data_IF_534702727370
#
_entry.id   IF_534702727370
#
_cell.length_a   1.000
_cell.length_b   1.000
_cell.length_c   1.000
_cell.angle_alpha   90.00
_cell.angle_beta   90.00
_cell.angle_gamma   90.00
#
_symmetry.space_group_name_H-M   'P 1'
#
loop_
_entity.id
_entity.type
_entity.pdbx_description
1 polymer ?
#
# COMPACT_ATOMS: atom_id res chain seq x y z
N UNK A 1 -20.96 13.11 17.50
CA UNK A 1 -20.18 13.77 17.08
C UNK A 1 -20.13 13.15 15.52
N UNK A 2 -20.33 13.30 14.93
CA UNK A 2 -20.55 12.72 13.82
C UNK A 2 -19.25 13.29 12.85
N UNK A 3 -18.63 11.73 12.48
CA UNK A 3 -17.43 11.96 11.44
C UNK A 3 -17.41 12.11 9.99
N UNK A 4 -17.70 13.17 9.76
CA UNK A 4 -17.77 13.20 7.91
C UNK A 4 -16.85 13.02 7.55
N UNK A 5 -15.92 12.96 7.84
CA UNK A 5 -14.75 12.74 7.10
C UNK A 5 -14.36 10.99 7.29
N UNK A 6 -14.65 10.12 7.99
CA UNK A 6 -14.42 8.58 7.87
C UNK A 6 -15.97 7.78 7.55
N UNK A 7 -16.70 8.36 7.82
CA UNK A 7 -18.09 7.55 6.99
C UNK A 7 -18.02 8.96 5.37
N UNK A 8 -17.73 7.09 4.58
CA UNK A 8 -17.47 7.04 3.36
C UNK A 8 -19.50 7.25 2.71
N UNK A 9 -19.97 7.20 3.66
CA UNK A 9 -21.37 6.85 3.46
C UNK A 9 -22.34 8.86 3.67
N UNK A 10 -21.36 9.80 3.76
CA UNK A 10 -21.54 11.27 4.40
C UNK A 10 -21.21 11.86 2.73
N UNK A 11 -22.46 12.14 2.65
CA UNK A 11 -22.83 12.68 0.95
C UNK A 11 -21.78 13.98 0.86
N UNK A 12 -21.68 14.70 2.46
CA UNK A 12 -20.86 15.82 1.98
C UNK A 12 -19.13 15.25 1.85
N UNK A 13 -19.18 14.08 2.24
CA UNK A 13 -17.23 13.66 2.29
C UNK A 13 -17.26 13.76 -0.07
N UNK A 14 -17.93 12.67 -0.30
CA UNK A 14 -18.73 12.33 -1.80
C UNK A 14 -18.54 13.40 -2.91
N UNK A 15 -19.41 14.58 -2.37
CA UNK A 15 -19.27 15.54 -2.53
C UNK A 15 -17.85 16.77 -3.29
N UNK A 16 -17.20 16.77 -1.74
CA UNK A 16 -15.69 17.03 -1.46
C UNK A 16 -14.52 16.64 -2.94
N UNK A 17 -14.87 14.49 -3.03
CA UNK A 17 -14.11 14.12 -3.37
C UNK A 17 -14.06 14.19 -5.13
N UNK A 18 -15.60 14.70 -5.44
CA UNK A 18 -16.06 14.56 -6.65
C UNK A 18 -15.23 16.11 -7.21
N UNK A 19 -15.22 17.33 -6.72
CA UNK A 19 -14.96 18.36 -6.50
C UNK A 19 -13.78 18.06 -6.99
N UNK A 20 -12.89 17.82 -5.93
CA UNK A 20 -11.19 17.71 -6.17
C UNK A 20 -10.97 16.74 -7.27
N UNK A 21 -11.95 15.56 -7.73
CA UNK A 21 -11.21 15.07 -8.84
C UNK A 21 -11.50 15.35 -10.31
N UNK A 22 -12.90 16.58 -10.33
CA UNK A 22 -13.28 17.42 -11.00
C UNK A 22 -12.25 18.69 -11.50
N UNK A 23 -12.28 19.01 -10.28
CA UNK A 23 -10.26 20.01 -10.11
C UNK A 23 -9.37 19.91 -10.56
N UNK A 24 -9.08 18.02 -10.48
CA UNK A 24 -8.00 17.90 -10.85
C UNK A 24 -7.77 17.90 -12.58
N UNK A 25 -9.02 16.62 -12.92
CA UNK A 25 -9.10 16.60 -14.21
C UNK A 25 -8.82 17.99 -15.37
N UNK A 26 -9.51 18.98 -14.94
CA UNK A 26 -9.72 20.26 -15.10
C UNK A 26 -8.28 20.93 -15.28
N UNK A 27 -7.43 20.65 -14.09
CA UNK A 27 -5.98 21.48 -13.75
C UNK A 27 -5.15 20.56 -14.82
N UNK A 28 -4.89 19.25 -15.00
CA UNK A 28 -4.17 18.79 -15.87
C UNK A 28 -4.20 19.08 -17.30
N UNK A 29 -5.37 19.09 -17.78
CA UNK A 29 -6.01 19.89 -18.85
C UNK A 29 -5.60 21.26 -19.07
N UNK A 30 -5.53 22.31 -17.85
CA UNK A 30 -4.72 23.43 -18.97
C UNK A 30 -3.19 23.48 -18.60
N UNK A 31 -2.88 22.05 -17.67
CA UNK A 31 -1.86 22.58 -17.55
C UNK A 31 -0.91 21.64 -18.78
N UNK A 32 -1.36 20.70 -19.62
CA UNK A 32 -1.21 20.24 -21.05
C UNK A 32 -1.01 21.25 -22.02
N UNK A 33 -1.77 22.50 -21.95
CA UNK A 33 -1.46 23.45 -23.15
C UNK A 33 -0.45 24.18 -22.51
N UNK A 34 -0.10 24.46 -21.64
CA UNK A 34 1.54 25.11 -21.12
C UNK A 34 2.75 25.00 -21.48
N UNK A 35 2.37 23.93 -21.62
CA UNK A 35 3.90 23.00 -22.18
C UNK A 35 5.01 23.29 -21.67
N UNK A 36 5.23 22.62 -20.07
CA UNK A 36 5.60 22.67 -19.04
C UNK A 36 6.60 21.36 -19.44
N UNK A 37 7.78 21.74 -19.22
CA UNK A 37 9.29 20.69 -19.58
C UNK A 37 9.62 19.88 -18.41
N UNK A 38 9.15 20.26 -17.24
CA UNK A 38 9.85 19.66 -16.16
C UNK A 38 8.91 18.65 -16.21
N UNK A 39 9.33 17.15 -15.43
CA UNK A 39 8.90 15.96 -15.26
C UNK A 39 7.59 15.41 -14.92
N UNK A 40 6.90 14.67 -15.35
CA UNK A 40 5.57 14.74 -15.18
C UNK A 40 5.48 14.58 -13.56
N UNK A 41 5.80 13.35 -12.72
CA UNK A 41 5.89 13.19 -11.38
C UNK A 41 5.48 14.50 -10.42
N UNK A 42 6.43 15.72 -10.81
CA UNK A 42 6.87 16.55 -9.96
C UNK A 42 5.51 17.31 -10.36
N UNK A 43 4.99 17.32 -11.40
CA UNK A 43 3.97 18.38 -11.90
C UNK A 43 2.44 17.38 -11.12
N UNK A 44 2.42 16.92 -11.30
CA UNK A 44 1.03 15.81 -10.48
C UNK A 44 0.70 15.86 -9.21
N UNK A 45 2.28 15.77 -8.52
CA UNK A 45 2.53 16.60 -7.18
C UNK A 45 2.22 17.82 -6.25
N UNK A 46 2.06 18.66 -7.32
CA UNK A 46 2.50 19.98 -7.00
C UNK A 46 0.66 20.50 -7.26
N UNK A 47 0.08 19.78 -8.76
CA UNK A 47 -1.20 19.83 -8.42
C UNK A 47 -2.49 19.29 -7.47
N UNK A 48 -1.84 17.84 -7.08
CA UNK A 48 -2.43 17.10 -6.05
C UNK A 48 -2.35 17.83 -4.42
N UNK A 49 -1.07 18.75 -4.74
CA UNK A 49 -0.83 19.27 -2.96
C UNK A 49 -1.86 20.94 -3.28
N UNK A 50 -1.97 21.24 -4.41
CA UNK A 50 -2.35 22.35 -4.46
C UNK A 50 -4.18 22.40 -4.44
N UNK A 51 -4.61 21.11 -4.79
CA UNK A 51 -6.08 21.08 -4.87
C UNK A 51 -6.19 20.48 -3.36
N UNK A 52 -5.45 19.51 -2.63
CA UNK A 52 -5.64 19.66 -0.85
C UNK A 52 -5.47 20.81 -0.16
N UNK A 53 -4.67 21.81 -0.35
CA UNK A 53 -4.53 22.64 -0.03
C UNK A 53 -6.00 23.83 0.02
N UNK A 54 -6.40 24.03 -0.79
CA UNK A 54 -7.50 24.47 -1.63
C UNK A 54 -8.73 24.03 -1.13
N UNK A 55 -9.02 22.91 -0.49
CA UNK A 55 -10.06 21.99 -0.15
C UNK A 55 -10.04 22.10 1.73
N UNK A 56 -8.79 22.45 2.19
CA UNK A 56 -8.47 23.15 3.62
C UNK A 56 -9.93 23.65 4.68
N UNK A 57 -10.49 24.69 3.72
CA UNK A 57 -11.12 25.24 4.24
C UNK A 57 -12.42 25.34 3.81
N UNK A 58 -12.93 24.35 3.23
CA UNK A 58 -14.06 23.66 3.67
C UNK A 58 -14.43 22.45 4.77
N UNK A 59 -13.50 22.34 5.26
CA UNK A 59 -13.48 21.18 6.43
C UNK A 59 -13.80 22.24 8.02
N UNK A 60 -14.19 21.08 8.57
CA UNK A 60 -14.65 22.03 10.34
C UNK A 60 -13.33 22.20 11.12
N UNK A 61 -13.81 23.16 11.65
CA UNK A 61 -12.19 23.87 12.51
C UNK A 61 -11.67 23.18 12.94
N UNK A 62 -11.59 22.21 13.95
CA UNK A 62 -9.92 21.09 14.46
C UNK A 62 -9.95 20.14 13.31
N UNK A 63 -10.58 19.73 11.71
CA UNK A 63 -10.31 19.07 11.05
C UNK A 63 -8.77 20.43 10.32
N UNK A 64 -9.28 21.69 9.94
CA UNK A 64 -8.50 22.47 9.34
C UNK A 64 -7.59 22.99 9.77
N UNK A 65 -6.69 22.87 10.54
CA UNK A 65 -5.49 22.72 11.70
C UNK A 65 -4.82 21.43 10.99
N UNK A 66 -5.37 19.99 11.30
CA UNK A 66 -4.89 19.01 11.04
C UNK A 66 -4.71 18.89 9.67
N UNK A 67 -5.17 19.22 8.81
CA UNK A 67 -5.09 18.92 7.64
C UNK A 67 -3.97 20.20 7.25
N UNK A 68 -3.74 21.19 7.35
CA UNK A 68 -2.80 22.08 7.13
C UNK A 68 -1.29 21.50 7.21
N UNK A 69 -1.66 21.16 8.70
CA UNK A 69 -0.46 20.52 9.28
C UNK A 69 -0.21 18.77 8.45
N UNK A 70 -0.66 17.74 7.91
CA UNK A 70 -0.35 17.05 7.19
C UNK A 70 -0.20 17.79 5.81
N UNK A 71 -0.70 18.44 5.55
CA UNK A 71 -0.24 18.95 3.83
C UNK A 71 1.23 20.02 4.01
N UNK A 72 1.53 20.43 5.15
CA UNK A 72 2.71 21.12 5.45
C UNK A 72 3.84 20.28 5.42
N UNK A 73 4.12 18.51 6.22
CA UNK A 73 4.62 17.92 6.21
C UNK A 73 4.96 17.09 4.91
N UNK A 74 4.17 16.81 3.65
CA UNK A 74 4.17 15.66 2.93
C UNK A 74 5.37 15.18 2.61
N UNK A 75 6.86 16.12 2.32
CA UNK A 75 7.47 16.16 2.04
C UNK A 75 8.42 15.20 3.44
N UNK A 76 8.11 15.15 4.28
CA UNK A 76 8.67 14.68 5.73
C UNK A 76 8.40 13.18 5.98
N UNK A 77 9.34 12.80 6.71
CA UNK A 77 8.75 11.13 6.63
C UNK A 77 7.74 11.31 8.13
N UNK A 78 6.54 10.53 8.22
CA UNK A 78 6.28 9.27 7.52
C UNK A 78 5.44 9.75 6.12
N UNK A 79 5.11 11.07 5.64
CA UNK A 79 4.18 11.54 4.97
C UNK A 79 4.63 11.09 3.41
N UNK A 80 2.64 11.11 2.62
CA UNK A 80 3.21 10.91 1.57
C UNK A 80 3.74 11.07 0.31
N UNK A 81 3.97 12.09 0.08
CA UNK A 81 5.46 12.74 -0.70
C UNK A 81 6.59 12.15 -0.37
N UNK A 82 7.20 12.10 0.34
CA UNK A 82 8.09 10.90 1.38
C UNK A 82 8.22 9.81 0.89
N UNK A 83 6.86 9.00 1.05
CA UNK A 83 6.52 7.63 0.68
C UNK A 83 7.02 7.48 -0.36
N UNK A 84 6.06 8.39 -1.22
CA UNK A 84 6.25 8.21 -2.75
C UNK A 84 7.41 7.92 -3.50
N UNK A 85 8.32 8.95 -3.15
CA UNK A 85 9.89 9.25 -3.15
C UNK A 85 10.61 7.87 -3.00
N UNK A 86 10.15 7.56 -2.20
CA UNK A 86 10.95 6.34 -0.88
C UNK A 86 10.63 5.03 -1.51
N UNK A 87 8.98 4.61 -2.02
CA UNK A 87 8.93 3.65 -2.90
C UNK A 87 9.87 3.74 -4.50
N UNK A 88 9.52 4.91 -5.40
CA UNK A 88 10.23 4.74 -6.48
C UNK A 88 11.47 4.81 -6.27
N UNK A 89 12.20 5.20 -5.45
CA UNK A 89 14.01 5.26 -5.28
C UNK A 89 14.08 3.72 -4.98
N UNK A 90 13.40 2.74 -3.95
CA UNK A 90 13.58 1.52 -3.55
C UNK A 90 13.52 0.36 -5.05
N UNK A 91 12.10 0.61 -5.88
CA UNK A 91 11.97 0.07 -7.31
C UNK A 91 13.03 0.50 -8.28
N UNK A 92 13.95 1.42 -8.13
CA UNK A 92 15.21 1.65 -8.77
C UNK A 92 16.06 1.06 -8.61
N UNK A 93 16.40 1.29 -7.20
CA UNK A 93 17.27 0.18 -6.26
C UNK A 93 17.28 -0.91 -6.59
N UNK A 94 16.25 -1.96 -6.36
CA UNK A 94 15.62 -3.00 -6.86
C UNK A 94 16.06 -4.14 -8.25
N UNK A 95 15.89 -2.53 -9.30
CA UNK A 95 15.85 -3.59 -10.54
C UNK A 95 17.58 -3.16 -11.20
N UNK A 96 18.15 -2.51 -10.37
CA UNK A 96 19.88 -1.76 -10.75
C UNK A 96 20.34 -3.10 -9.82
N UNK A 97 20.02 -3.68 -8.61
CA UNK A 97 20.68 -4.44 -7.97
C UNK A 97 20.61 -5.93 -8.62
N UNK A 98 19.33 -6.27 -9.07
CA UNK A 98 18.67 -7.53 -9.77
C UNK A 98 19.01 -7.69 -11.15
N UNK A 99 19.35 -6.46 -11.96
CA UNK A 99 20.01 -6.76 -13.07
C UNK A 99 20.59 -7.85 -13.65
N UNK A 100 21.56 -8.35 -12.81
CA UNK A 100 22.39 -9.52 -13.57
C UNK A 100 21.37 -10.83 -13.47
N UNK A 101 20.55 -11.09 -12.39
CA UNK A 101 19.43 -12.26 -12.88
C UNK A 101 18.37 -12.06 -13.36
N UNK A 102 18.42 -11.10 -13.59
CA UNK A 102 17.22 -10.90 -14.61
C UNK A 102 17.25 -10.67 -16.04
N UNK A 103 17.83 -11.16 -16.76
CA UNK A 103 18.60 -12.04 -18.21
C UNK A 103 18.03 -12.80 -18.83
N UNK A 104 18.04 -12.61 -20.14
CA UNK A 104 17.22 -13.84 -21.05
C UNK A 104 15.86 -14.72 -20.37
N UNK A 105 15.67 -15.46 -20.53
CA UNK A 105 14.88 -16.58 -20.11
C UNK A 105 14.47 -15.69 -18.54
N UNK A 106 15.27 -14.96 -17.56
CA UNK A 106 14.63 -14.70 -16.53
C UNK A 106 14.60 -13.49 -16.71
N UNK A 107 14.39 -12.53 -18.01
CA UNK A 107 13.91 -11.07 -18.11
C UNK A 107 12.28 -10.83 -17.29
N UNK A 108 12.62 -9.60 -16.00
CA UNK A 108 11.59 -9.59 -15.36
C UNK A 108 10.73 -8.56 -16.32
N UNK A 109 10.81 -7.83 -16.62
CA UNK A 109 10.39 -6.40 -17.68
C UNK A 109 11.53 -5.83 -18.85
N UNK A 110 11.15 -4.97 -19.96
CA UNK A 110 11.97 -4.84 -20.24
C UNK A 110 12.65 -3.62 -19.80
N UNK A 111 13.52 -3.13 -20.49
CA UNK A 111 14.43 -1.92 -19.94
C UNK A 111 13.73 -0.55 -19.49
N UNK A 112 13.03 -0.37 -20.50
CA UNK A 112 12.10 0.95 -20.49
C UNK A 112 11.12 0.67 -19.77
N UNK A 113 9.85 -0.56 -19.52
CA UNK A 113 9.09 -0.82 -18.36
C UNK A 113 10.08 -0.67 -16.77
N UNK A 114 11.36 -1.34 -16.51
CA UNK A 114 11.72 -1.07 -15.65
C UNK A 114 12.18 0.05 -15.16
N UNK A 115 12.15 1.28 -15.64
CA UNK A 115 12.49 2.95 -15.76
C UNK A 115 11.09 3.42 -15.76
N UNK A 116 9.90 3.09 -16.35
CA UNK A 116 8.64 2.88 -15.72
C UNK A 116 8.19 2.84 -14.55
N UNK A 117 8.68 1.76 -14.05
CA UNK A 117 8.26 1.41 -12.94
C UNK A 117 8.53 2.20 -11.82
N UNK A 118 9.94 3.16 -11.69
CA UNK A 118 10.00 4.56 -10.97
C UNK A 118 9.32 5.33 -10.89
N UNK A 119 8.62 5.82 -12.20
CA UNK A 119 7.45 6.74 -12.22
C UNK A 119 6.06 6.12 -11.50
N UNK A 120 5.51 4.70 -11.64
CA UNK A 120 4.68 4.29 -10.76
C UNK A 120 5.08 4.31 -9.36
N UNK A 121 6.28 3.63 -9.38
CA UNK A 121 6.43 3.94 -7.33
C UNK A 121 6.43 5.74 -6.85
N UNK A 122 6.54 6.80 -7.56
CA UNK A 122 6.47 7.70 -7.49
C UNK A 122 5.33 8.42 -7.38
N UNK A 123 4.05 8.04 -8.15
CA UNK A 123 2.63 8.61 -8.32
C UNK A 123 2.02 7.58 -7.79
N UNK A 124 1.71 6.15 -7.99
CA UNK A 124 0.54 5.21 -7.56
C UNK A 124 -0.13 5.94 -6.59
N UNK A 125 0.08 6.45 -5.50
CA UNK A 125 -0.94 6.61 -4.05
C UNK A 125 -1.30 8.37 -4.45
N UNK A 126 -0.39 8.74 -4.98
CA UNK A 126 -0.80 10.28 -4.95
C UNK A 126 -2.22 11.03 -5.21
N UNK A 127 -3.39 10.19 -5.58
CA UNK A 127 -4.42 10.41 -5.69
C UNK A 127 -5.42 10.03 -4.35
N UNK A 128 -4.57 9.70 -3.44
CA UNK A 128 -5.12 9.72 -1.88
C UNK A 128 -5.32 11.02 -1.42
N UNK A 129 -4.46 12.08 -1.82
CA UNK A 129 -5.27 13.54 -1.80
C UNK A 129 -6.29 13.98 -2.30
N UNK A 130 -6.53 13.26 -3.41
CA UNK A 130 -7.89 14.17 -3.34
C UNK A 130 -9.05 13.56 -2.21
N UNK A 131 -9.15 12.45 -1.88
CA UNK A 131 -9.96 12.23 -0.75
C UNK A 131 -10.15 13.32 0.41
N UNK A 132 -10.94 12.48 1.47
CA UNK A 132 -10.30 13.13 2.70
C UNK A 132 -8.86 13.33 3.04
N UNK A 133 -9.02 14.07 3.57
CA UNK A 133 -7.22 14.53 4.43
C UNK A 133 -6.79 13.11 5.29
N UNK A 134 -7.88 12.53 5.60
CA UNK A 134 -7.81 11.07 6.36
C UNK A 134 -8.05 10.15 5.76
N UNK A 135 -8.19 10.03 4.18
CA UNK A 135 -8.08 9.13 3.09
C UNK A 135 -7.40 8.16 2.70
N UNK A 136 -7.04 7.44 3.66
CA UNK A 136 -5.78 6.71 3.52
C UNK A 136 -6.51 5.60 3.24
N UNK A 137 -7.76 5.50 2.60
CA UNK A 137 -8.35 4.04 2.69
C UNK A 137 -9.60 4.09 2.08
N UNK A 138 -9.17 3.86 0.36
CA UNK A 138 -10.24 3.37 -0.97
C UNK A 138 -9.85 3.07 -2.09
N UNK A 139 -9.87 2.43 -3.04
CA UNK A 139 -9.65 1.76 -4.33
C UNK A 139 -9.90 3.56 -4.94
N UNK A 140 -10.46 4.10 -4.82
CA UNK A 140 -11.06 5.01 -5.76
C UNK A 140 -9.55 5.88 -6.42
N UNK A 141 -8.84 5.58 -5.36
CA UNK A 141 -7.06 6.53 -5.65
C UNK A 141 -6.90 5.65 -6.77
N UNK A 142 -6.85 4.52 -6.93
CA UNK A 142 -6.55 3.31 -8.14
C UNK A 142 -7.37 4.07 -9.44
N UNK A 143 -8.92 3.81 -9.06
CA UNK A 143 -9.54 4.43 -9.88
C UNK A 143 -9.13 5.50 -10.81
N UNK A 144 -9.25 6.72 -10.04
CA UNK A 144 -8.90 8.47 -10.52
C UNK A 144 -7.55 7.94 -11.01
N UNK A 145 -6.60 7.19 -10.78
CA UNK A 145 -5.49 6.94 -11.36
C UNK A 145 -5.79 6.95 -12.74
N UNK A 146 -6.04 5.70 -13.17
CA UNK A 146 -6.18 5.18 -14.29
C UNK A 146 -7.57 5.62 -15.18
N UNK A 147 -8.57 6.33 -14.40
CA UNK A 147 -9.49 7.04 -15.17
C UNK A 147 -9.41 8.68 -15.30
N UNK A 148 -8.47 9.24 -14.94
CA UNK A 148 -7.91 10.53 -15.27
C UNK A 148 -6.33 10.94 -15.34
N UNK A 149 -5.72 10.57 -14.54
CA UNK A 149 -4.25 10.54 -14.51
C UNK A 149 -3.44 10.04 -15.89
N UNK A 150 -3.92 8.80 -16.29
CA UNK A 150 -4.08 7.77 -17.80
C UNK A 150 -4.13 8.78 -19.06
N UNK A 151 -5.85 9.62 -19.31
CA UNK A 151 -6.01 10.10 -19.95
C UNK A 151 -4.58 11.38 -20.07
N UNK A 152 -4.38 11.78 -19.43
CA UNK A 152 -3.28 12.80 -19.39
C UNK A 152 -1.53 12.59 -19.77
N UNK A 153 -1.59 11.20 -19.81
CA UNK A 153 -0.11 10.85 -19.57
C UNK A 153 0.52 10.43 -20.67
N UNK A 154 -0.16 10.24 -22.22
CA UNK A 154 0.52 10.55 -23.57
C UNK A 154 1.74 11.40 -23.99
N UNK A 155 2.43 11.68 -24.51
CA UNK A 155 3.40 13.07 -24.63
C UNK A 155 3.57 13.18 -23.75
N UNK A 156 3.46 13.03 -22.17
CA UNK A 156 4.31 13.64 -21.29
C UNK A 156 5.57 13.16 -20.90
N UNK A 157 6.59 13.56 -20.46
CA UNK A 157 7.81 13.41 -19.95
C UNK A 157 8.06 13.22 -18.65
N UNK A 158 9.06 11.71 -18.46
CA UNK A 158 9.41 11.66 -17.14
C UNK A 158 10.84 11.97 -16.91
N UNK A 159 11.20 12.51 -15.85
CA UNK A 159 12.81 12.48 -15.83
C UNK A 159 13.50 11.29 -14.86
N UNK A 160 13.36 10.10 -15.17
CA UNK A 160 14.35 9.18 -14.05
C UNK A 160 15.24 9.36 -12.86
N UNK A 161 15.65 9.40 -12.13
CA UNK A 161 16.52 9.56 -10.97
C UNK A 161 17.94 9.31 -11.58
N UNK A 162 18.19 9.09 -12.74
CA UNK A 162 19.63 9.05 -13.61
C UNK A 162 19.30 10.10 -14.39
N UNK A 163 18.45 10.41 -14.70
CA UNK A 163 19.04 11.49 -15.57
C UNK A 163 17.73 11.61 -16.93
N UNK A 164 17.75 10.31 -17.24
CA UNK A 164 16.95 9.87 -18.45
C UNK A 164 15.70 10.72 -18.86
N UNK A 165 14.90 10.90 -19.77
CA UNK A 165 14.25 11.73 -19.97
C UNK A 165 13.43 10.59 -21.12
N UNK A 166 11.88 10.19 -20.61
CA UNK A 166 11.13 9.17 -21.46
C UNK A 166 9.87 9.89 -22.04
N UNK A 167 9.36 9.89 -22.93
CA UNK A 167 8.51 10.44 -23.51
C UNK A 167 7.22 9.50 -23.28
N UNK A 168 6.25 9.25 -22.91
CA UNK A 168 5.34 8.34 -22.64
C UNK A 168 4.79 7.77 -24.09
N UNK A 169 4.81 7.03 -24.65
CA UNK A 169 4.15 6.24 -25.71
C UNK A 169 2.62 5.77 -24.87
N UNK A 170 1.53 5.23 -25.67
CA UNK A 170 0.41 4.77 -25.74
C UNK A 170 0.39 3.33 -25.17
N UNK A 171 1.38 2.65 -25.01
CA UNK A 171 1.83 1.51 -24.50
C UNK A 171 2.30 1.44 -23.14
N UNK A 172 3.36 2.82 -22.98
CA UNK A 172 3.75 3.13 -21.58
C UNK A 172 2.45 3.15 -20.48
N UNK A 173 1.54 4.11 -21.20
CA UNK A 173 0.60 4.50 -20.81
C UNK A 173 -0.50 3.12 -20.32
N UNK A 174 -0.76 2.03 -21.13
CA UNK A 174 -1.56 0.71 -21.03
C UNK A 174 -0.83 0.08 -19.71
N UNK A 175 1.47 0.01 -19.81
CA UNK A 175 1.61 -0.58 -18.53
C UNK A 175 1.49 -0.08 -17.03
N UNK A 176 1.58 1.77 -17.07
CA UNK A 176 1.19 2.59 -15.92
C UNK A 176 0.43 2.16 -15.18
N UNK A 177 -0.92 2.44 -16.01
CA UNK A 177 -2.47 2.32 -15.83
C UNK A 177 -2.38 1.37 -15.09
N UNK A 178 -2.00 -0.06 -15.68
CA UNK A 178 -2.22 -1.57 -15.43
C UNK A 178 -1.74 -1.87 -14.16
N UNK A 179 -0.54 -1.22 -14.04
CA UNK A 179 0.37 -1.65 -12.49
C UNK A 179 -0.59 -0.90 -11.92
N UNK A 180 -1.05 0.19 -11.83
CA UNK A 180 -1.06 1.01 -10.29
C UNK A 180 -2.52 0.73 -10.10
N UNK A 181 -3.03 0.41 -11.17
CA UNK A 181 -4.89 0.22 -11.06
C UNK A 181 -5.22 -0.65 -9.90
N UNK A 182 -4.50 -1.90 -9.32
CA UNK A 182 -5.17 -2.68 -8.92
C UNK A 182 -3.98 -3.63 -7.85
N UNK A 183 -2.79 -2.44 -7.40
CA UNK A 183 -1.86 -2.42 -6.76
C UNK A 183 -1.76 -2.93 -5.32
N UNK A 184 -2.60 -2.31 -4.67
CA UNK A 184 -2.84 -2.71 -3.52
C UNK A 184 -4.13 -4.21 -3.07
N UNK A 185 -4.19 -4.54 -4.79
CA UNK A 185 -5.11 -5.62 -4.44
C UNK A 185 -4.60 -6.80 -5.51
N UNK A 186 -3.49 -7.29 -5.26
CA UNK A 186 -3.19 -7.74 -6.62
C UNK A 186 -3.10 -9.64 -5.74
N UNK A 187 -3.84 -10.05 -4.93
CA UNK A 187 -3.90 -11.65 -4.89
C UNK A 187 -5.43 -11.70 -4.43
N UNK A 188 -5.87 -11.11 -5.45
CA UNK A 188 -7.99 -11.09 -5.48
C UNK A 188 -8.09 -12.69 -5.62
N UNK A 189 -8.91 -13.71 -4.33
CA UNK A 189 -9.28 -14.98 -4.72
C UNK A 189 -9.58 -15.60 -6.23
N UNK A 190 -11.02 -14.28 -6.31
CA UNK A 190 -11.26 -14.03 -7.90
C UNK A 190 -10.02 -13.65 -9.19
N UNK A 191 -9.31 -14.94 -9.45
CA UNK A 191 -8.69 -14.45 -10.57
C UNK A 191 -6.64 -14.74 -9.69
N UNK A 192 -6.55 -15.30 -8.74
CA UNK A 192 -5.37 -15.67 -7.96
C UNK A 192 -5.01 -16.64 -9.14
N UNK A 193 -5.04 -17.85 -9.61
CA UNK A 193 -4.62 -18.98 -10.39
C UNK A 193 -4.26 -18.24 -11.16
N UNK A 194 -4.70 -17.41 -11.80
CA UNK A 194 -4.46 -16.64 -13.33
C UNK A 194 -3.18 -15.69 -13.48
N UNK A 195 -3.45 -14.89 -12.33
CA UNK A 195 -2.37 -13.77 -12.30
C UNK A 195 -1.03 -14.88 -11.60
N UNK A 196 -1.01 -16.03 -11.01
CA UNK A 196 -0.31 -16.97 -10.44
C UNK A 196 -0.01 -17.55 -11.88
N UNK A 197 -0.67 -18.03 -12.69
CA UNK A 197 -0.37 -18.16 -13.77
C UNK A 197 0.73 -17.46 -14.78
N UNK A 198 0.50 -16.55 -14.84
CA UNK A 198 0.91 -15.46 -15.79
C UNK A 198 2.14 -15.29 -14.87
N UNK A 199 2.54 -15.11 -14.02
CA UNK A 199 3.82 -15.16 -13.25
C UNK A 199 4.97 -15.83 -13.67
N UNK A 200 4.44 -17.27 -14.51
CA UNK A 200 5.12 -18.28 -14.33
C UNK A 200 6.82 -17.75 -15.88
N UNK A 201 8.27 -18.65 -15.66
CA UNK A 201 9.20 -17.37 -16.10
C UNK A 201 8.78 -18.03 -17.58
N UNK A 202 7.97 -19.01 -17.85
CA UNK A 202 7.68 -19.88 -18.95
C UNK A 202 6.99 -18.79 -20.06
N UNK A 203 5.77 -18.09 -19.46
CA UNK A 203 5.00 -16.78 -20.02
C UNK A 203 6.32 -15.23 -20.61
N UNK A 204 6.00 -15.37 -22.08
CA UNK A 204 6.11 -13.78 -22.58
C UNK A 204 6.67 -12.43 -21.72
N UNK A 205 7.62 -12.07 -21.29
CA UNK A 205 8.15 -10.50 -20.66
C UNK A 205 7.53 -9.79 -21.48
N UNK A 206 7.62 -9.96 -22.56
CA UNK A 206 7.22 -8.87 -23.84
C UNK A 206 5.39 -8.67 -24.14
N UNK A 207 4.81 -9.81 -23.26
CA UNK A 207 3.26 -9.44 -23.19
C UNK A 207 2.81 -8.60 -22.46
N UNK A 208 2.16 -7.86 -22.69
CA UNK A 208 1.99 -6.67 -22.03
C UNK A 208 1.31 -6.82 -20.56
N UNK A 209 0.08 -7.94 -20.44
CA UNK A 209 -0.83 -8.57 -19.57
C UNK A 209 0.20 -9.21 -18.38
N UNK A 210 1.12 -10.12 -19.03
CA UNK A 210 2.28 -10.23 -17.96
C UNK A 210 3.30 -9.17 -17.82
N UNK A 211 3.58 -8.42 -18.38
CA UNK A 211 4.27 -7.30 -17.59
C UNK A 211 4.16 -6.50 -16.22
N UNK A 212 2.35 -6.21 -17.02
CA UNK A 212 1.35 -5.96 -15.77
C UNK A 212 1.57 -6.20 -14.51
N UNK A 213 1.24 -7.49 -14.55
CA UNK A 213 1.28 -8.61 -13.27
C UNK A 213 3.02 -8.61 -12.42
N UNK A 214 3.65 -8.72 -13.78
CA UNK A 214 4.91 -8.74 -12.95
C UNK A 214 5.56 -7.75 -12.23
N UNK A 215 5.05 -6.21 -12.98
CA UNK A 215 5.08 -4.76 -12.52
C UNK A 215 4.31 -4.43 -11.25
N UNK A 216 3.38 -5.36 -10.89
CA UNK A 216 2.44 -5.06 -10.41
C UNK A 216 2.88 -6.01 -8.93
N UNK A 217 2.88 -6.74 -8.68
CA UNK A 217 3.54 -8.00 -8.05
C UNK A 217 4.98 -7.02 -7.46
N UNK A 218 5.75 -6.36 -8.35
CA UNK A 218 6.78 -5.44 -7.77
C UNK A 218 6.68 -4.38 -6.69
N UNK A 219 5.99 -4.13 -7.47
CA UNK A 219 5.60 -2.63 -6.64
C UNK A 219 4.64 -2.83 -5.55
N UNK A 220 3.65 -3.96 -5.07
CA UNK A 220 2.98 -4.29 -4.35
C UNK A 220 4.02 -4.82 -3.25
N UNK A 221 4.97 -5.50 -2.90
CA UNK A 221 5.68 -5.74 -2.16
C UNK A 221 6.89 -4.46 -1.89
N UNK A 222 6.88 -3.47 -2.86
CA UNK A 222 8.24 -2.99 -2.54
C UNK A 222 7.57 -1.54 -1.59
N UNK A 223 6.07 -1.55 -2.13
CA UNK A 223 5.41 -0.75 -1.33
C UNK A 223 5.34 -0.98 -0.06
N UNK A 224 5.11 -2.40 0.23
CA UNK A 224 5.00 -2.55 1.50
C UNK A 224 6.19 -2.64 2.40
N UNK A 225 7.14 -3.14 2.27
CA UNK A 225 8.38 -3.57 2.51
C UNK A 225 9.33 -2.49 2.37
N UNK A 226 9.02 -1.69 1.22
CA UNK A 226 9.92 -0.58 1.05
C UNK A 226 11.87 -0.87 1.56
N UNK A 227 11.74 -0.08 2.00
CA UNK A 227 13.40 0.20 2.76
C UNK A 227 14.08 -1.01 3.89
N UNK A 228 12.61 -1.50 4.57
CA UNK A 228 12.94 -2.97 5.09
C UNK A 228 13.56 -4.52 4.90
N UNK A 229 13.46 -4.00 3.45
CA UNK A 229 13.82 -5.44 3.06
C UNK A 229 14.64 -4.61 1.47
N UNK A 230 15.60 -5.22 1.47
CA UNK A 230 16.79 -4.67 0.25
C UNK A 230 17.12 -6.04 -0.25
N UNK A 231 17.56 -5.88 -1.48
CA UNK A 231 18.47 -6.48 -2.13
C UNK A 231 19.99 -6.09 -1.58
N UNK A 232 20.34 -6.54 -0.74
CA UNK A 232 21.55 -6.64 -0.23
C UNK A 232 22.61 -7.82 -0.40
N UNK A 233 23.85 -7.85 -0.58
CA UNK A 233 25.13 -9.09 -0.63
C UNK A 233 24.36 -10.38 -1.75
N UNK A 234 23.78 -9.28 -2.66
CA UNK A 234 23.04 -10.71 -3.77
C UNK A 234 22.21 -11.69 -3.17
N UNK A 235 21.09 -11.12 -1.80
CA UNK A 235 20.07 -11.29 -1.92
C UNK A 235 19.01 -10.74 -1.57
N UNK A 236 17.80 -11.06 -1.77
CA UNK A 236 16.44 -10.22 -0.49
C UNK A 236 16.56 -10.41 0.41
N UNK A 237 16.55 -9.29 1.24
CA UNK A 237 16.76 -9.84 2.81
C UNK A 237 16.10 -8.24 4.11
N UNK A 238 15.45 -8.78 5.12
CA UNK A 238 15.45 -7.74 6.07
C UNK A 238 16.89 -7.17 6.41
N UNK A 239 16.70 -5.90 5.97
CA UNK A 239 17.87 -5.18 6.79
C UNK A 239 17.64 -4.21 7.54
N UNK A 240 16.68 -4.23 7.55
CA UNK A 240 15.93 -2.90 8.82
C UNK A 240 14.92 -3.98 9.73
N UNK A 241 14.50 -3.97 10.94
CA UNK A 241 13.73 -5.27 11.73
C UNK A 241 13.00 -4.24 12.37
N UNK A 242 12.98 -2.51 12.77
CA UNK A 242 12.50 -2.15 13.58
C UNK A 242 11.16 -1.41 11.87
N UNK A 243 12.34 -1.29 10.67
CA UNK A 243 10.93 -0.45 9.35
C UNK A 243 10.30 -1.41 9.42
N UNK A 244 10.87 -3.03 9.24
CA UNK A 244 10.00 -4.06 8.65
C UNK A 244 8.57 -4.31 10.11
N UNK A 245 9.01 -4.25 11.40
CA UNK A 245 7.77 -4.15 12.15
C UNK A 245 6.93 -2.99 11.94
N UNK A 246 7.35 -1.70 11.36
CA UNK A 246 6.46 -0.79 11.50
C UNK A 246 5.35 -1.09 10.13
N UNK A 247 6.26 -1.20 9.20
CA UNK A 247 5.74 -1.24 7.90
C UNK A 247 5.12 -2.80 7.47
N UNK A 248 5.29 -3.84 7.92
CA UNK A 248 4.74 -4.68 7.90
C UNK A 248 3.90 -5.22 8.71
N UNK A 249 4.12 -5.70 10.27
CA UNK A 249 3.65 -5.89 10.91
C UNK A 249 2.51 -5.20 11.54
N UNK A 250 2.91 -3.99 11.56
CA UNK A 250 1.30 -2.95 11.86
C UNK A 250 0.61 -2.51 10.86
N UNK A 251 0.91 -2.98 9.50
CA UNK A 251 0.20 -2.36 8.54
C UNK A 251 -0.66 -3.84 8.16
N UNK A 252 -0.04 -5.11 8.09
CA UNK A 252 -0.86 -6.06 8.16
C UNK A 252 -2.12 -6.23 9.92
N UNK A 253 -1.78 -5.62 10.77
CA UNK A 253 -3.14 -5.57 12.20
C UNK A 253 -3.77 -4.51 11.44
N UNK A 254 -3.61 -3.17 10.68
CA UNK A 254 -4.31 -2.46 9.83
C UNK A 254 -5.54 -3.56 9.03
N UNK A 255 -5.06 -4.61 8.19
CA UNK A 255 -6.14 -5.37 7.16
C UNK A 255 -7.00 -6.00 8.06
N UNK A 256 -6.86 -6.26 9.02
CA UNK A 256 -7.87 -7.40 10.28
C UNK A 256 -9.08 -6.12 10.18
N UNK A 257 -8.83 -5.04 10.53
CA UNK A 257 -9.92 -4.37 10.90
C UNK A 257 -11.15 -4.61 11.84
N UNK A 258 -10.83 -4.84 13.43
CA UNK A 258 -11.63 -5.42 14.36
C UNK A 258 -12.36 -4.09 14.51
N UNK A 259 -13.89 -3.91 15.06
CA UNK A 259 -14.60 -3.01 15.73
C UNK A 259 -13.84 -3.20 17.42
N UNK A 260 -12.64 -3.64 17.65
CA UNK A 260 -12.20 -3.44 18.74
C UNK A 260 -10.64 -1.90 19.75
N UNK A 261 -11.10 -2.25 20.42
CA UNK A 261 -9.47 -1.69 20.85
C UNK A 261 -8.46 -2.55 22.23
N UNK A 262 -7.72 -2.57 21.71
CA UNK A 262 -6.84 -2.92 22.93
C UNK A 262 -5.96 -2.09 23.41
N UNK A 263 -5.82 -2.50 24.89
CA UNK A 263 -4.40 -1.80 25.98
C UNK A 263 -3.70 -3.02 26.23
N UNK A 264 -2.56 -2.18 25.85
CA UNK A 264 -1.29 -2.81 26.75
C UNK A 264 -0.54 -2.21 27.60
N UNK A 265 -0.60 -2.81 29.08
CA UNK A 265 0.93 -1.74 29.80
C UNK A 265 1.95 -2.17 29.22
N UNK A 266 2.69 -1.47 29.29
CA UNK A 266 4.32 -2.51 29.42
C UNK A 266 5.28 -1.14 30.18
N UNK A 267 6.43 -1.97 30.85
CA UNK A 267 6.86 -1.51 31.64
C UNK A 267 8.23 -1.04 31.13
N UNK A 268 8.48 0.53 30.55
CA UNK A 268 9.59 0.82 29.72
C UNK A 268 10.53 1.71 30.86
N UNK A 269 12.33 1.39 30.34
CA UNK A 269 12.98 2.14 31.23
C UNK A 269 13.78 3.61 30.63
N UNK A 270 13.25 4.43 31.47
CA UNK A 270 13.37 5.48 30.71
C UNK A 270 14.58 6.37 31.88
N UNK A 271 15.86 6.91 31.22
CA UNK A 271 16.60 7.18 32.77
C UNK A 271 17.02 6.61 33.45
N UNK A 272 16.85 5.12 33.86
CA UNK A 272 17.42 4.18 34.64
C UNK A 272 15.75 4.12 35.66
N UNK A 273 14.50 4.68 35.29
CA UNK A 273 13.15 4.49 36.39
C UNK A 273 12.65 3.75 35.53
N UNK A 274 12.04 2.66 35.68
CA UNK A 274 10.86 2.21 35.49
C UNK A 274 9.51 3.15 35.12
N UNK A 275 8.99 2.98 34.17
CA UNK A 275 7.78 4.07 33.88
C UNK A 275 6.52 2.95 33.12
N UNK A 276 5.75 3.00 34.06
CA UNK A 276 4.23 1.89 32.80
C UNK A 276 3.50 3.19 32.18
N UNK A 277 3.84 2.44 30.71
CA UNK A 277 3.73 2.99 29.90
C UNK A 277 2.03 1.87 29.16
N UNK A 278 1.24 2.89 29.00
CA UNK A 278 -0.09 2.29 28.47
C UNK A 278 -0.43 2.67 26.43
N UNK A 279 -0.24 1.38 25.81
CA UNK A 279 -0.39 1.20 24.41
C UNK A 279 -1.48 0.86 24.07
N UNK A 280 -1.97 1.91 23.19
CA UNK A 280 -3.42 1.57 22.48
C UNK A 280 -3.02 0.60 20.99
N UNK A 281 -3.98 -0.16 20.83
CA UNK A 281 -3.93 -1.24 19.34
C UNK A 281 -5.41 -0.37 19.34
N UNK A 282 -5.36 0.27 18.17
CA UNK A 282 -6.92 0.95 17.59
C UNK A 282 -7.06 -0.48 16.34
N UNK A 283 -8.43 -1.51 16.35
CA UNK A 283 -7.83 -2.30 15.63
C UNK A 283 -8.83 -1.63 14.46
N UNK A 284 -9.68 -1.08 14.49
CA UNK A 284 -10.55 -0.48 13.83
C UNK A 284 -9.97 0.36 13.14
N UNK A 285 -8.72 0.92 13.06
CA UNK A 285 -7.85 1.66 12.02
C UNK A 285 -7.66 1.21 11.02
N UNK A 286 -8.68 0.99 9.80
CA UNK A 286 -7.92 0.23 8.60
C UNK A 286 -7.20 0.87 8.15
N UNK A 287 -6.07 -0.03 7.31
CA UNK A 287 -5.61 0.59 6.27
C UNK A 287 -5.91 -0.56 5.13
N UNK A 288 -6.83 -0.67 3.97
CA UNK A 288 -7.11 -1.65 3.23
C UNK A 288 -6.72 -1.46 2.18
N UNK A 289 -5.40 -2.77 2.26
CA UNK A 289 -4.95 -3.93 1.44
C UNK A 289 -6.68 -4.55 1.70
N UNK A 290 -6.71 -4.78 0.09
CA UNK A 290 -8.14 -5.63 -0.27
C UNK A 290 -7.15 -6.97 -0.50
N UNK A 291 -6.96 -7.47 0.92
CA UNK A 291 -7.76 -9.25 0.41
C UNK A 291 -9.10 -9.10 1.07
N UNK A 292 -9.77 -9.41 -0.23
CA UNK A 292 -11.10 -10.17 0.18
C UNK A 292 -10.47 -11.46 1.08
N UNK A 293 -10.47 -11.18 2.57
CA UNK A 293 -10.38 -12.63 3.47
C UNK A 293 -10.02 -13.64 3.15
N UNK A 294 -9.13 -14.18 2.64
CA UNK A 294 -9.22 -15.72 1.77
C UNK A 294 -7.94 -16.08 2.07
N UNK A 295 -7.96 -17.18 1.83
CA UNK A 295 -6.43 -18.33 2.21
C UNK A 295 -5.07 -17.54 1.25
N UNK A 296 -5.30 -16.80 0.23
CA UNK A 296 -4.01 -16.31 -0.84
C UNK A 296 -4.08 -15.03 -0.59
N UNK A 297 -4.86 -14.22 -0.09
CA UNK A 297 -4.45 -12.52 0.58
C UNK A 297 -3.28 -12.43 1.30
N UNK A 298 -3.40 -13.96 2.61
CA UNK A 298 -2.49 -13.75 3.86
C UNK A 298 -1.40 -14.55 3.24
N UNK A 299 -1.39 -15.51 2.38
CA UNK A 299 -0.72 -16.14 2.03
C UNK A 299 0.43 -15.59 0.49
N UNK A 300 -0.25 -14.44 0.09
CA UNK A 300 0.04 -13.87 -1.48
C UNK A 300 1.21 -13.49 -0.98
N UNK A 301 1.80 -12.42 -0.27
CA UNK A 301 2.92 -11.86 0.49
C UNK A 301 3.89 -13.26 0.62
N UNK A 302 4.43 -14.05 1.36
CA UNK A 302 5.18 -15.39 1.11
C UNK A 302 5.02 -15.73 -0.61
N UNK A 303 4.05 -15.75 -0.92
CA UNK A 303 4.09 -16.35 -2.36
C UNK A 303 5.20 -15.32 -3.31
N UNK A 304 4.69 -13.90 -3.10
CA UNK A 304 5.68 -13.25 -4.48
C UNK A 304 7.03 -13.25 -3.78
N UNK A 305 7.54 -13.92 -2.85
CA UNK A 305 9.30 -14.50 -2.51
C UNK A 305 9.43 -15.75 -2.97
N UNK A 306 8.49 -16.32 -3.07
CA UNK A 306 8.67 -17.66 -3.69
C UNK A 306 8.22 -17.48 -5.21
N UNK A 307 7.93 -16.87 -5.73
CA UNK A 307 7.69 -16.39 -7.31
C UNK A 307 9.13 -15.72 -7.60
N UNK A 308 9.57 -14.81 -7.15
CA UNK A 308 10.61 -14.12 -6.86
C UNK A 308 11.60 -15.17 -7.13
N UNK A 309 11.69 -16.21 -5.55
CA UNK A 309 13.05 -16.93 -5.89
C UNK A 309 12.41 -18.28 -6.98
N UNK A 310 11.61 -18.68 -7.03
CA UNK A 310 11.46 -20.23 -8.17
C UNK A 310 11.66 -19.68 -9.70
N UNK A 311 10.81 -18.45 -10.10
CA UNK A 311 10.18 -18.54 -11.24
C UNK A 311 11.35 -17.54 -11.31
N UNK A 312 11.69 -16.10 -10.81
CA UNK A 312 12.43 -15.21 -11.48
C UNK A 312 13.98 -15.40 -11.10
N UNK A 313 14.28 -16.49 -10.72
CA UNK A 313 15.91 -16.78 -10.40
C UNK A 313 16.40 -15.22 -8.97
N UNK A 314 15.35 -14.88 -8.33
CA UNK A 314 15.86 -13.10 -7.44
C UNK A 314 16.44 -14.43 -6.53
N UNK A 315 17.38 -14.43 -5.51
CA UNK A 315 17.83 -14.97 -4.78
C UNK A 315 17.15 -14.52 -3.32
N UNK A 316 16.67 -15.24 -2.67
CA UNK A 316 15.77 -14.89 -1.25
C UNK A 316 16.57 -15.41 -0.31
N UNK A 317 16.97 -14.29 0.79
CA UNK A 317 17.04 -15.10 2.29
C UNK A 317 16.32 -15.82 2.46
N UNK A 318 16.84 -16.98 2.95
CA UNK A 318 16.22 -18.17 3.82
C UNK A 318 15.43 -18.15 4.87
N UNK A 319 15.48 -17.16 5.44
CA UNK A 319 15.37 -16.36 6.77
C UNK A 319 13.75 -15.33 6.29
N UNK A 320 13.86 -14.70 5.16
CA UNK A 320 12.76 -13.64 4.48
C UNK A 320 11.51 -14.18 4.95
N UNK A 321 11.12 -15.40 3.90
CA UNK A 321 9.65 -16.02 4.09
C UNK A 321 9.07 -16.20 5.69
N UNK A 322 10.13 -17.02 6.35
CA UNK A 322 9.74 -17.31 8.02
C UNK A 322 9.55 -16.62 8.26
N UNK A 323 10.28 -15.35 8.32
CA UNK A 323 9.75 -14.11 9.13
C UNK A 323 8.69 -13.38 9.05
N UNK A 324 8.23 -13.23 7.64
CA UNK A 324 6.96 -12.57 7.05
C UNK A 324 5.84 -13.66 7.64
N UNK A 325 6.04 -14.73 7.56
CA UNK A 325 4.47 -15.90 7.68
C UNK A 325 5.01 -15.66 9.74
N UNK A 326 5.77 -15.64 10.58
CA UNK A 326 5.85 -15.16 11.72
C UNK A 326 5.50 -13.76 12.23
N UNK A 327 5.33 -13.38 11.31
CA UNK A 327 4.86 -11.27 11.60
C UNK A 327 2.98 -11.70 10.96
N UNK A 328 3.03 -12.40 10.63
CA UNK A 328 1.00 -12.76 9.87
C UNK A 328 0.65 -13.33 11.16
N UNK A 329 1.85 -14.76 11.54
CA UNK A 329 0.48 -15.69 12.45
C UNK A 329 1.07 -14.66 14.03
N UNK A 330 1.71 -13.81 13.88
CA UNK A 330 1.85 -13.12 15.73
C UNK A 330 0.13 -12.28 15.35
N UNK A 331 0.28 -11.46 14.30
CA UNK A 331 -0.74 -10.65 14.49
C UNK A 331 -2.01 -11.72 14.03
N UNK A 332 -2.32 -12.40 13.48
CA UNK A 332 -3.44 -12.97 13.17
C UNK A 332 -3.87 -13.61 15.08
N UNK A 333 -2.86 -14.28 15.45
CA UNK A 333 -2.74 -14.49 17.22
C UNK A 333 -3.32 -13.14 17.94
N UNK A 334 -2.87 -12.49 17.58
CA UNK A 334 -2.96 -10.91 18.41
C UNK A 334 -4.63 -10.51 18.05
N UNK A 335 -4.99 -10.92 16.92
CA UNK A 335 -6.81 -10.72 16.53
C UNK A 335 -7.56 -11.43 17.19
N UNK A 336 -7.21 -13.14 17.63
CA UNK A 336 -8.18 -14.26 18.34
C UNK A 336 -8.04 -13.66 19.17
N UNK A 337 -6.79 -13.44 19.97
CA UNK A 337 -6.90 -12.87 21.28
C UNK A 337 -7.65 -11.60 21.88
N UNK A 338 -7.92 -11.23 20.99
CA UNK A 338 -8.95 -9.72 21.28
C UNK A 338 -10.15 -9.71 20.95
N UNK A 339 -10.46 -10.60 20.15
CA UNK A 339 -11.86 -10.97 19.76
C UNK A 339 -11.89 -11.93 21.09
N UNK A 340 -11.59 -13.15 21.48
CA UNK A 340 -11.88 -13.76 22.75
C UNK A 340 -11.74 -12.94 23.74
N UNK A 341 -10.69 -11.88 24.43
CA UNK A 341 -10.69 -10.96 25.01
C UNK A 341 -11.85 -10.05 25.25
N UNK A 342 -12.72 -9.42 24.35
CA UNK A 342 -13.83 -8.72 24.39
C UNK A 342 -15.22 -10.14 24.72
N UNK A 343 -15.00 -11.05 24.14
CA UNK A 343 -16.02 -11.98 24.58
C UNK A 343 -16.12 -12.58 25.79
N UNK A 344 -14.92 -12.80 26.59
CA UNK A 344 -14.71 -13.04 27.82
C UNK A 344 -14.81 -12.12 28.51
N UNK A 345 -14.91 -10.32 28.76
CA UNK A 345 -15.32 -9.69 28.98
C UNK A 345 -14.17 -8.73 29.80
N UNK A 346 -12.53 -9.07 29.46
CA UNK A 346 -11.31 -9.11 29.91
C UNK A 346 -11.28 -7.00 29.46
N UNK A 347 -10.51 -6.61 30.59
CA UNK A 347 -10.78 -4.94 30.93
C UNK A 347 -9.99 -4.91 29.62
N UNK A 348 -8.96 -5.14 29.44
CA UNK A 348 -7.88 -4.93 28.28
C UNK A 348 -8.48 -4.73 26.69
N UNK A 349 -9.54 -5.18 26.82
CA UNK A 349 -10.26 -5.15 25.03
C UNK A 349 -11.28 -4.61 25.44
N UNK A 350 -11.85 -4.08 24.33
CA UNK A 350 -13.36 -3.00 24.73
C UNK A 350 -14.13 -2.76 23.42
N UNK A 351 -14.87 -3.06 22.93
CA UNK A 351 -15.60 -2.70 21.64
C UNK A 351 -15.31 -1.24 21.23
N UNK A 352 -15.08 -0.63 19.72
CA UNK A 352 -14.99 0.72 19.81
C UNK A 352 -16.54 1.63 20.28
N UNK A 353 -16.05 3.01 20.69
CA UNK A 353 -17.53 3.65 21.26
C UNK A 353 -18.34 3.59 20.35
N UNK A 354 -19.21 3.87 20.58
CA UNK A 354 -20.48 3.40 19.35
C UNK A 354 -20.99 2.01 18.68
N UNK A 355 -20.57 0.92 18.86
CA UNK A 355 -20.67 0.23 17.83
C UNK A 355 -21.51 -0.85 19.24
N UNK A 356 -22.66 -1.20 18.56
CA UNK A 356 -23.51 -2.36 19.59
C UNK A 356 -22.73 -3.91 19.67
N UNK A 357 -22.19 -4.46 20.46
CA UNK A 357 -22.10 -5.64 20.74
C UNK A 357 -22.68 -6.69 20.34
N UNK A 358 -24.30 -6.37 20.22
CA UNK A 358 -24.71 -8.00 19.44
C UNK A 358 -25.31 -7.78 17.58
N UNK A 359 -25.23 -6.58 17.59
CA UNK A 359 -24.54 -6.50 16.13
C UNK A 359 -23.38 -6.94 15.50
N UNK A 360 -22.29 -6.73 16.16
CA UNK A 360 -20.89 -7.12 15.92
C UNK A 360 -20.66 -8.59 16.16
N UNK A 361 -21.33 -8.95 16.87
CA UNK A 361 -20.50 -10.69 17.71
C UNK A 361 -20.63 -11.50 16.30
N UNK A 362 -21.77 -11.70 16.00
CA UNK A 362 -21.84 -12.36 14.35
C UNK A 362 -20.58 -12.26 13.57
N UNK A 363 -20.66 -10.89 13.61
CA UNK A 363 -19.06 -10.76 12.18
C UNK A 363 -17.86 -11.13 13.12
N UNK A 364 -17.67 -11.01 14.46
CA UNK A 364 -16.38 -11.30 15.35
C UNK A 364 -16.57 -12.65 15.30
N UNK A 365 -17.78 -13.56 15.49
CA UNK A 365 -17.47 -15.04 15.54
C UNK A 365 -17.09 -15.72 13.65
N UNK A 366 -17.38 -14.58 12.23
CA UNK A 366 -16.83 -15.08 11.40
C UNK A 366 -15.50 -15.02 11.13
N UNK A 367 -15.63 -13.60 11.72
CA UNK A 367 -14.15 -13.45 11.43
C UNK A 367 -12.98 -14.16 12.25
N UNK A 368 -13.26 -14.88 13.15
CA UNK A 368 -12.85 -15.25 14.13
C UNK A 368 -12.61 -16.95 13.53
N UNK A 369 -13.64 -17.75 13.18
CA UNK A 369 -13.26 -18.81 12.18
C UNK A 369 -12.32 -18.59 11.21
N UNK A 370 -12.26 -17.62 10.52
CA UNK A 370 -11.44 -17.44 8.96
C UNK A 370 -9.92 -17.14 9.94
N UNK A 371 -9.64 -16.56 10.91
CA UNK A 371 -8.73 -16.52 11.63
C UNK A 371 -8.19 -17.66 11.65
N UNK A 372 -8.82 -18.43 12.48
CA UNK A 372 -8.58 -19.68 13.00
C UNK A 372 -7.98 -20.76 12.06
N UNK A 373 -8.58 -20.32 10.82
CA UNK A 373 -8.51 -21.01 9.04
C UNK A 373 -7.46 -20.98 8.81
N UNK A 374 -6.67 -19.92 8.54
CA UNK A 374 -5.89 -18.87 8.04
C UNK A 374 -4.41 -19.70 8.96
N UNK A 375 -4.41 -19.31 10.54
CA UNK A 375 -3.48 -19.89 11.37
C UNK A 375 -3.22 -21.69 11.65
N UNK A 376 -4.39 -22.29 11.10
CA UNK A 376 -4.39 -23.71 10.40
C UNK A 376 -3.60 -24.08 9.42
N UNK A 377 -3.79 -23.60 8.20
CA UNK A 377 -3.22 -23.46 6.80
C UNK A 377 -1.91 -22.89 7.27
N UNK A 378 -1.45 -21.83 7.93
CA UNK A 378 -0.02 -21.17 7.80
C UNK A 378 0.81 -22.43 8.62
N UNK A 379 0.44 -22.94 9.63
CA UNK A 379 1.02 -24.34 10.35
C UNK A 379 0.94 -25.74 9.56
N UNK A 380 0.03 -25.65 8.52
CA UNK A 380 0.22 -26.99 8.66
C UNK A 380 1.31 -27.56 7.30
N UNK A 381 1.29 -26.39 6.19
CA UNK A 381 1.59 -26.54 5.12
C UNK A 381 3.24 -26.62 5.62
N UNK A 382 4.12 -27.02 6.69
CA UNK A 382 5.16 -27.04 6.49
C UNK A 382 5.66 -27.98 7.97
#
# INVERSE_FOLDING_TARGET
>A
MDIILENHKSVKARELLLRAVLKFDYDLTEYDRKNDQRSYDIQLLEIVKKIASDMVPALPGEEQKRASDMIQNLKESPWLFFHLNKTGNSIADFFKKTEQFTKGENELLSPKQMDLMEFVGRTHDICKLLGSLNAQIDPDHEIIYREIIGKHLEGKAFVTHDGRKIVFEAEDVRFIIGVVGLHEDIYREEGFAHQAESLKKENNPQDIEVAIARGRTILHFVDIFGDAVKFQDGSLRIVDQDAFQTRFIDLFRRHIKLPIVSTETKLTMVDGEVKEEQFFTEWFLGKVFRPQWGEHGVSGLTWTFEILRDEWGINVDPALIPAVQDGIIQVLKEAEAAIEGVRGGDPKYRYQQGVDPEEVQVQLTSNLEKIQHSLSALMTNF
#
